data_IF_056229301494
#
_entry.id   IF_056229301494
#
_cell.length_a   1.000
_cell.length_b   1.000
_cell.length_c   1.000
_cell.angle_alpha   90.00
_cell.angle_beta   90.00
_cell.angle_gamma   90.00
#
_symmetry.space_group_name_H-M   'P 1'
#
loop_
_entity.id
_entity.type
_entity.pdbx_description
1 polymer ?
#
# COMPACT_ATOMS: atom_id res chain seq x y z
N UNK A 1 25.55 6.17 -22.86
CA UNK A 1 24.67 6.58 -21.78
C UNK A 1 23.55 7.57 -21.79
N UNK A 2 22.26 7.53 -21.41
CA UNK A 2 21.13 8.72 -21.64
C UNK A 2 21.67 10.16 -20.98
N UNK A 3 21.82 11.83 -21.58
CA UNK A 3 22.52 12.71 -20.73
C UNK A 3 21.00 13.67 -20.88
N UNK A 4 21.10 14.64 -20.18
CA UNK A 4 20.15 15.79 -20.87
C UNK A 4 20.87 16.93 -19.46
N UNK A 5 20.68 18.29 -20.04
CA UNK A 5 20.51 19.63 -19.27
C UNK A 5 19.44 20.55 -19.54
N UNK A 6 18.94 20.86 -18.01
CA UNK A 6 17.78 21.32 -18.14
C UNK A 6 17.78 23.05 -17.43
N UNK A 7 17.83 24.03 -18.28
CA UNK A 7 17.42 25.61 -17.62
C UNK A 7 16.63 25.71 -16.89
N UNK A 8 16.41 26.18 -15.86
CA UNK A 8 15.16 26.11 -14.80
C UNK A 8 15.30 27.63 -14.63
N UNK A 9 15.37 28.62 -15.81
CA UNK A 9 15.36 29.82 -15.60
C UNK A 9 16.26 30.61 -15.42
N UNK A 10 16.35 32.49 -15.82
CA UNK A 10 17.19 33.26 -16.36
C UNK A 10 17.84 33.98 -15.10
N UNK A 11 19.17 34.04 -15.07
CA UNK A 11 19.33 34.75 -13.57
C UNK A 11 19.48 36.24 -13.96
N UNK A 12 19.50 36.81 -15.13
CA UNK A 12 19.11 38.41 -15.71
C UNK A 12 17.70 38.57 -15.54
N UNK A 13 17.15 37.95 -15.41
CA UNK A 13 15.51 38.25 -15.46
C UNK A 13 15.36 38.10 -14.51
N UNK A 14 14.62 39.87 -13.58
CA UNK A 14 14.01 39.66 -12.60
C UNK A 14 13.04 38.78 -11.86
N UNK A 15 12.22 38.69 -12.36
CA UNK A 15 11.31 37.77 -12.47
C UNK A 15 11.57 36.16 -12.19
N UNK A 16 12.54 36.15 -12.98
CA UNK A 16 13.16 34.32 -12.72
C UNK A 16 13.99 34.48 -11.63
N UNK A 17 14.84 35.55 -11.64
CA UNK A 17 15.58 35.54 -10.22
C UNK A 17 14.71 35.70 -8.84
N UNK A 18 14.08 36.04 -8.81
CA UNK A 18 12.69 36.17 -7.89
C UNK A 18 12.33 34.62 -7.24
N UNK A 19 11.86 34.49 -8.66
CA UNK A 19 11.38 32.72 -7.86
C UNK A 19 12.60 31.53 -7.89
N UNK A 20 13.55 31.88 -8.29
CA UNK A 20 14.89 30.85 -8.24
C UNK A 20 15.47 30.85 -6.54
N UNK A 21 15.41 32.08 -5.84
CA UNK A 21 15.42 32.57 -4.67
C UNK A 21 14.25 32.05 -3.60
N UNK A 22 13.12 31.39 -3.93
CA UNK A 22 12.32 30.96 -3.31
C UNK A 22 12.45 29.63 -2.91
N UNK A 23 12.35 28.94 -1.56
CA UNK A 23 12.66 27.23 -1.34
C UNK A 23 11.02 26.93 -2.15
N UNK A 24 10.10 27.31 -1.75
CA UNK A 24 8.81 26.87 -2.30
C UNK A 24 9.26 26.65 -4.41
N UNK A 25 9.56 27.23 -4.92
CA UNK A 25 9.90 26.79 -6.21
C UNK A 25 10.77 26.25 -6.34
N UNK A 26 11.89 26.52 -5.75
CA UNK A 26 12.89 24.83 -5.79
C UNK A 26 12.29 23.18 -5.60
N UNK A 27 11.96 23.63 -4.85
CA UNK A 27 10.80 22.62 -4.34
C UNK A 27 9.94 22.53 -5.35
N UNK A 28 9.29 22.70 -6.16
CA UNK A 28 8.59 22.53 -7.39
C UNK A 28 9.16 21.72 -8.56
N UNK A 29 10.50 22.86 -8.56
CA UNK A 29 11.64 22.57 -9.70
C UNK A 29 12.23 20.93 -9.20
N UNK A 30 12.65 20.47 -8.48
CA UNK A 30 13.23 19.53 -7.77
C UNK A 30 11.97 18.35 -7.80
N UNK A 31 11.07 18.30 -7.44
CA UNK A 31 9.54 17.22 -7.47
C UNK A 31 9.70 17.21 -9.03
N UNK A 32 9.51 18.47 -9.95
CA UNK A 32 9.42 18.08 -11.40
C UNK A 32 10.18 17.56 -12.07
N UNK A 33 11.65 17.42 -11.59
CA UNK A 33 12.92 16.62 -12.16
C UNK A 33 12.52 14.79 -11.55
N UNK A 34 12.96 15.24 -10.67
CA UNK A 34 12.30 13.37 -9.76
C UNK A 34 11.19 12.56 -10.60
N UNK A 35 10.41 13.74 -10.77
CA UNK A 35 9.27 12.73 -11.25
C UNK A 35 9.47 12.07 -12.84
N UNK A 36 10.13 13.63 -13.49
CA UNK A 36 10.77 13.62 -14.85
C UNK A 36 11.50 11.83 -15.29
N UNK A 37 12.80 12.02 -14.28
CA UNK A 37 13.59 11.19 -14.34
C UNK A 37 12.83 9.83 -13.96
N UNK A 38 12.10 9.72 -12.88
CA UNK A 38 11.09 8.30 -12.43
C UNK A 38 10.26 7.68 -14.28
N UNK A 39 9.74 8.34 -14.59
CA UNK A 39 9.02 8.53 -16.11
C UNK A 39 9.82 7.61 -16.78
N UNK A 40 10.98 8.61 -17.09
CA UNK A 40 11.73 8.25 -17.63
C UNK A 40 13.09 7.06 -17.91
N UNK A 41 13.08 6.27 -16.90
CA UNK A 41 13.84 5.11 -15.98
C UNK A 41 12.28 3.96 -16.02
N UNK A 42 11.23 4.43 -16.27
CA UNK A 42 9.66 3.47 -15.88
C UNK A 42 9.38 3.00 -14.18
N UNK A 43 10.33 3.59 -13.70
CA UNK A 43 10.00 3.36 -12.55
C UNK A 43 8.58 3.93 -11.98
N UNK A 44 8.08 2.61 -11.84
CA UNK A 44 6.52 2.80 -10.25
C UNK A 44 6.82 3.30 -9.55
N UNK A 45 6.15 4.04 -8.40
CA UNK A 45 5.96 4.22 -6.83
C UNK A 45 6.12 2.78 -6.62
N UNK A 46 6.68 2.79 -5.78
CA UNK A 46 6.53 1.28 -5.06
C UNK A 46 5.21 1.18 -3.92
N UNK A 47 4.55 0.40 -3.82
CA UNK A 47 3.35 0.44 -3.74
C UNK A 47 2.94 -0.05 -2.08
N UNK A 48 3.59 1.72 -1.37
CA UNK A 48 2.87 2.17 -0.18
C UNK A 48 1.35 2.53 -0.79
N UNK A 49 0.42 1.60 -1.01
CA UNK A 49 -0.85 1.83 -1.33
C UNK A 49 -1.18 3.21 -0.80
N UNK A 50 -1.48 4.16 -0.72
CA UNK A 50 -2.22 5.29 -0.37
C UNK A 50 -3.79 4.87 -1.49
N UNK A 51 -3.68 3.50 -0.69
CA UNK A 51 -5.00 2.48 -0.59
C UNK A 51 -5.80 3.03 0.79
N UNK A 52 -6.88 3.16 0.95
CA UNK A 52 -7.97 3.38 2.46
C UNK A 52 -6.46 2.49 3.12
N UNK A 53 -6.24 3.08 4.53
CA UNK A 53 -5.49 2.34 5.47
C UNK A 53 -5.51 1.31 6.07
N UNK A 54 -4.21 0.82 6.34
CA UNK A 54 -3.94 -1.11 6.22
C UNK A 54 -5.02 -1.55 6.61
N UNK A 55 -5.59 -2.47 6.61
CA UNK A 55 -6.43 -3.26 7.01
C UNK A 55 -6.32 -4.52 7.58
N UNK A 56 -6.59 -4.34 8.54
CA UNK A 56 -6.36 -5.63 9.60
C UNK A 56 -8.04 -6.53 10.52
N UNK A 57 -7.47 -7.59 10.76
CA UNK A 57 -8.50 -8.44 11.19
C UNK A 57 -7.56 -8.97 12.65
N UNK A 58 -8.55 -9.21 13.21
CA UNK A 58 -8.56 -9.53 14.72
C UNK A 58 -9.75 -10.95 15.24
N UNK A 59 -8.52 -12.00 15.67
CA UNK A 59 -9.95 -12.94 16.02
C UNK A 59 -10.64 -12.69 17.16
N UNK A 60 -11.49 -13.08 16.98
CA UNK A 60 -12.64 -12.70 18.50
C UNK A 60 -13.22 -13.96 19.53
N UNK A 61 -12.92 -14.87 18.85
CA UNK A 61 -13.36 -16.47 19.20
C UNK A 61 -12.27 -16.99 19.72
N UNK A 62 -11.57 -17.99 20.76
CA UNK A 62 -11.45 -18.36 21.46
C UNK A 62 -10.39 -19.26 20.90
N UNK A 63 -10.70 -19.72 19.39
CA UNK A 63 -9.42 -20.89 18.60
C UNK A 63 -10.48 -20.38 16.78
N UNK A 64 -9.44 -20.37 15.98
CA UNK A 64 -9.91 -20.17 15.01
C UNK A 64 -9.00 -20.77 13.84
N UNK A 65 -8.98 -21.85 12.96
CA UNK A 65 -8.44 -22.14 11.55
C UNK A 65 -8.07 -21.16 10.57
N UNK A 66 -6.87 -20.98 10.49
CA UNK A 66 -6.52 -20.38 8.71
C UNK A 66 -5.80 -21.47 7.83
N UNK A 67 -6.11 -21.11 6.35
CA UNK A 67 -6.18 -21.87 5.21
C UNK A 67 -5.00 -21.86 4.58
N UNK A 68 -4.05 -22.93 3.70
CA UNK A 68 -3.07 -22.84 3.24
C UNK A 68 -3.56 -21.92 1.40
N UNK A 69 -4.97 -22.56 0.88
CA UNK A 69 -5.40 -21.88 0.31
C UNK A 69 -6.89 -21.47 0.12
N UNK A 70 -7.38 -20.89 -0.26
CA UNK A 70 -9.14 -20.52 -0.23
C UNK A 70 -10.08 -21.70 -0.42
N UNK A 71 -9.69 -22.66 0.06
CA UNK A 71 -10.55 -23.28 0.66
C UNK A 71 -10.72 -24.24 1.60
N UNK A 72 -12.06 -24.02 2.58
CA UNK A 72 -12.32 -24.80 3.50
C UNK A 72 -11.97 -25.61 3.91
N UNK A 73 -11.50 -26.61 3.53
CA UNK A 73 -11.07 -28.18 3.90
C UNK A 73 -9.44 -27.75 4.42
N UNK A 74 -8.84 -27.02 3.24
CA UNK A 74 -7.05 -27.01 3.41
C UNK A 74 -6.38 -26.02 4.69
N UNK A 75 -6.96 -26.58 5.76
CA UNK A 75 -6.19 -25.91 7.31
C UNK A 75 -4.91 -26.09 7.38
N UNK A 76 -4.40 -24.90 7.80
CA UNK A 76 -2.96 -24.54 8.54
C UNK A 76 -2.80 -23.92 9.53
N UNK A 77 -2.90 -23.44 10.31
CA UNK A 77 -2.48 -23.03 11.56
C UNK A 77 -3.75 -22.58 12.64
N UNK A 78 -3.61 -22.89 13.38
CA UNK A 78 -5.02 -22.17 14.66
C UNK A 78 -4.25 -21.29 15.32
N UNK A 79 -5.40 -20.29 15.46
CA UNK A 79 -4.95 -18.55 15.75
C UNK A 79 -5.85 -18.26 16.83
N UNK A 80 -5.71 -17.51 17.57
CA UNK A 80 -6.19 -16.90 19.18
C UNK A 80 -6.55 -16.03 19.44
N UNK A 81 -7.87 -15.78 20.41
CA UNK A 81 -8.82 -14.42 20.77
C UNK A 81 -7.59 -13.37 20.70
N UNK A 82 -7.69 -12.37 20.04
CA UNK A 82 -6.93 -11.19 19.85
C UNK A 82 -5.77 -10.88 19.36
N UNK A 83 -5.75 -12.14 17.93
CA UNK A 83 -4.49 -12.39 17.81
C UNK A 83 -4.80 -11.01 16.37
N UNK A 84 -4.09 -10.53 15.82
CA UNK A 84 -4.64 -9.34 14.49
C UNK A 84 -3.50 -9.88 13.70
N UNK A 85 -4.16 -10.19 12.44
CA UNK A 85 -3.34 -10.07 11.17
C UNK A 85 -3.21 -8.70 9.98
N UNK A 86 -2.91 -8.60 8.87
CA UNK A 86 -2.58 -7.51 8.32
C UNK A 86 -3.37 -8.05 7.38
N UNK A 87 -4.36 -7.45 6.48
CA UNK A 87 -4.99 -8.15 4.75
C UNK A 87 -4.08 -7.58 4.13
N UNK A 88 -3.83 -8.78 3.38
CA UNK A 88 -3.10 -8.54 1.88
C UNK A 88 -4.15 -8.45 0.28
N UNK A 89 -4.95 -9.10 0.78
CA UNK A 89 -6.66 -9.16 -0.03
C UNK A 89 -7.72 -9.42 0.89
N UNK A 90 -8.69 -7.85 0.33
CA UNK A 90 -9.94 -7.38 0.91
C UNK A 90 -10.50 -8.70 0.60
N UNK A 91 -12.13 -9.24 1.66
CA UNK A 91 -13.04 -9.80 1.24
C UNK A 91 -13.88 -10.62 0.07
N UNK A 92 -13.25 -11.49 -0.07
CA UNK A 92 -13.99 -12.76 -1.17
C UNK A 92 -14.54 -13.81 -1.09
N UNK A 93 -15.23 -13.85 -1.93
CA UNK A 93 -15.75 -15.25 -2.05
C UNK A 93 -15.39 -16.40 -1.94
N UNK A 94 -15.52 -17.74 -1.63
CA UNK A 94 -15.21 -18.49 -1.42
C UNK A 94 -16.06 -19.83 -1.22
N UNK A 95 -16.68 -20.10 -1.75
CA UNK A 95 -17.73 -21.30 -2.13
C UNK A 95 -18.91 -20.52 -1.17
N UNK A 96 -19.97 -20.73 -0.54
CA UNK A 96 -21.23 -20.24 0.68
C UNK A 96 -20.39 -19.03 1.51
N UNK A 97 -19.17 -18.61 1.63
CA UNK A 97 -18.57 -18.34 2.64
C UNK A 97 -17.35 -16.65 1.96
N UNK A 98 -16.97 -15.93 2.66
CA UNK A 98 -15.84 -15.27 2.54
C UNK A 98 -14.55 -15.22 2.84
N UNK A 99 -13.77 -15.36 2.54
CA UNK A 99 -12.07 -15.06 3.07
C UNK A 99 -11.85 -13.21 3.05
N UNK A 100 -10.64 -13.48 3.89
CA UNK A 100 -9.50 -12.43 3.54
C UNK A 100 -8.06 -13.26 3.25
N UNK A 101 -7.08 -12.85 2.64
CA UNK A 101 -5.47 -13.11 2.88
C UNK A 101 -4.85 -12.83 3.18
N UNK A 102 -4.45 -12.78 4.07
CA UNK A 102 -3.45 -12.56 5.30
C UNK A 102 -1.71 -11.82 3.94
N UNK A 103 -1.26 -11.40 5.10
CA UNK A 103 -0.09 -10.73 4.56
C UNK A 103 1.14 -12.07 4.59
N UNK A 104 0.66 -13.04 5.06
CA UNK A 104 1.64 -14.41 6.06
C UNK A 104 1.38 -15.44 4.68
N UNK A 105 0.34 -15.32 3.80
CA UNK A 105 -0.39 -15.63 2.45
C UNK A 105 -1.27 -16.66 2.97
N UNK A 106 -1.28 -16.67 4.15
CA UNK A 106 -2.61 -17.91 4.72
C UNK A 106 -3.99 -16.96 4.58
N UNK A 107 -5.26 -17.93 4.80
CA UNK A 107 -6.36 -16.97 4.39
C UNK A 107 -7.11 -17.71 6.26
N UNK A 108 -8.02 -16.95 6.09
CA UNK A 108 -8.82 -16.63 7.19
C UNK A 108 -10.37 -15.99 7.15
N UNK A 109 -11.33 -16.64 7.91
CA UNK A 109 -12.99 -16.70 7.57
C UNK A 109 -12.93 -14.95 7.57
N UNK A 110 -13.94 -14.49 6.82
CA UNK A 110 -14.26 -13.15 6.84
C UNK A 110 -15.45 -13.12 7.42
N UNK A 111 -16.26 -13.82 8.37
CA UNK A 111 -17.59 -14.11 9.19
C UNK A 111 -16.91 -13.42 10.44
N UNK A 112 -17.99 -11.91 10.69
CA UNK A 112 -18.11 -11.18 11.33
C UNK A 112 -18.28 -11.97 13.26
N UNK A 113 -19.01 -12.97 12.86
CA UNK A 113 -19.09 -14.20 14.25
C UNK A 113 -17.85 -14.65 14.65
N UNK A 114 -16.25 -14.77 14.04
CA UNK A 114 -15.43 -14.77 14.10
C UNK A 114 -14.25 -13.75 13.77
N UNK A 115 -14.20 -12.81 13.36
CA UNK A 115 -13.44 -11.97 13.20
C UNK A 115 -14.12 -10.52 13.45
N UNK A 116 -13.34 -9.64 13.52
CA UNK A 116 -13.06 -8.30 13.41
C UNK A 116 -12.43 -7.46 12.11
N UNK A 117 -12.90 -6.88 11.55
CA UNK A 117 -12.15 -6.68 10.55
C UNK A 117 -12.04 -4.75 10.96
N UNK A 118 -11.04 -3.85 10.82
CA UNK A 118 -11.19 -2.58 10.64
C UNK A 118 -9.68 -2.20 9.98
N UNK A 119 -9.91 -1.07 9.58
CA UNK A 119 -8.58 -0.23 9.10
C UNK A 119 -7.69 0.96 9.90
N UNK A 120 -6.38 1.19 9.49
CA UNK A 120 -5.83 2.52 9.86
C UNK A 120 -5.25 2.96 9.43
#
# INVERSE_FOLDING_TARGET
MPAVLTENGFIDSVVDANKLKSNTYLERIALGHANGIAKALGLSKSGGSIGNGQAYVEVITPSLWTYHTPKWDDRALIVHRGEVFTIAKEKFSVGKGHMYRLKSGLYITASPTYVRYYRK
#
